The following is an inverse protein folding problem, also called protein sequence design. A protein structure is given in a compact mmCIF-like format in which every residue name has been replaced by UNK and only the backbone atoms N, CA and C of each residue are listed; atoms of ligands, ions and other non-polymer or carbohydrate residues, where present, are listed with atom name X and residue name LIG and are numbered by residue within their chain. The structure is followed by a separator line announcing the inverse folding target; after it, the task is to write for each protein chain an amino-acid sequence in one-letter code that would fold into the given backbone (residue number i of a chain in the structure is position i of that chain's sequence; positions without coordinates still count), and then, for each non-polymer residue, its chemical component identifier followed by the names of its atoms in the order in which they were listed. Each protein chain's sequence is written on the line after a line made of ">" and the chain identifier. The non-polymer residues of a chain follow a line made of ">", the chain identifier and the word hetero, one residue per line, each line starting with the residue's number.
data_IF_860745538151
#
_entry.id   IF_860745538151
#
_cell.length_a   1.000
_cell.length_b   1.000
_cell.length_c   1.000
_cell.angle_alpha   90.00
_cell.angle_beta   90.00
_cell.angle_gamma   90.00
#
_symmetry.space_group_name_H-M   'P 1'
#
loop_
_entity.id
_entity.type
_entity.pdbx_description
1 polymer ?
#
# COMPACT_ATOMS: atom_id res chain seq x y z
N UNK A 1 -13.51 21.83 -3.11
CA UNK A 1 -12.83 22.39 -2.29
C UNK A 1 -12.63 21.11 -1.50
N UNK A 2 -11.84 20.69 -0.61
CA UNK A 2 -11.58 20.27 0.60
C UNK A 2 -11.99 21.03 1.98
N UNK A 3 -12.57 20.91 2.63
CA UNK A 3 -12.96 21.64 3.89
C UNK A 3 -11.61 20.84 4.55
N UNK A 4 -10.65 22.31 4.93
CA UNK A 4 -9.51 21.80 5.90
C UNK A 4 -9.85 21.40 7.39
N UNK A 5 -10.80 22.37 7.26
CA UNK A 5 -11.49 22.68 9.15
C UNK A 5 -12.20 21.50 9.50
N UNK A 6 -12.75 20.20 8.95
CA UNK A 6 -13.38 19.45 9.08
C UNK A 6 -13.76 18.86 10.93
N UNK A 7 -12.23 18.67 11.52
CA UNK A 7 -11.84 18.01 12.04
C UNK A 7 -11.09 18.94 12.83
N UNK A 8 -11.39 18.55 14.44
CA UNK A 8 -10.46 19.75 15.58
C UNK A 8 -9.01 18.98 15.74
N UNK A 9 -9.19 17.75 15.36
CA UNK A 9 -7.73 16.96 15.78
C UNK A 9 -6.61 16.17 14.89
N UNK A 10 -7.00 16.73 13.42
CA UNK A 10 -6.27 16.08 12.39
C UNK A 10 -5.17 17.11 11.81
N UNK A 11 -4.75 18.34 12.55
CA UNK A 11 -3.96 19.15 11.64
C UNK A 11 -2.91 18.84 11.49
N UNK A 12 -2.32 18.19 12.08
CA UNK A 12 -0.71 17.41 12.05
C UNK A 12 -0.37 16.69 12.20
N UNK A 13 -1.82 15.43 11.20
CA UNK A 13 -1.45 14.05 11.70
C UNK A 13 -1.46 13.66 10.02
N UNK A 14 -0.44 12.59 10.24
CA UNK A 14 -0.14 11.97 9.19
C UNK A 14 -0.76 11.63 8.18
N UNK A 15 -2.26 11.26 8.58
CA UNK A 15 -3.19 10.90 7.65
C UNK A 15 -4.48 11.21 7.07
N UNK A 16 -4.37 13.05 7.79
CA UNK A 16 -5.41 13.98 7.48
C UNK A 16 -5.70 14.14 6.33
N UNK A 17 -4.68 14.24 4.90
CA UNK A 17 -5.54 14.19 3.57
C UNK A 17 -6.67 12.56 3.69
N UNK A 18 -6.18 11.46 3.70
CA UNK A 18 -7.25 10.27 3.38
C UNK A 18 -8.19 10.28 4.70
N UNK A 19 -8.28 11.42 5.52
CA UNK A 19 -9.53 11.11 6.65
C UNK A 19 -10.26 12.10 6.07
N UNK A 20 -9.95 13.14 5.52
CA UNK A 20 -11.23 14.22 4.86
C UNK A 20 -11.19 13.70 3.74
N UNK A 21 -10.73 12.96 3.12
CA UNK A 21 -11.66 12.43 1.71
C UNK A 21 -12.08 11.00 1.67
N UNK A 22 -11.88 10.08 3.05
CA UNK A 22 -12.92 9.23 3.64
C UNK A 22 -14.22 9.96 4.08
N UNK A 23 -14.42 10.86 4.96
CA UNK A 23 -15.10 11.48 5.26
C UNK A 23 -15.82 12.60 4.32
N UNK A 24 -15.30 12.91 3.54
CA UNK A 24 -16.15 13.52 2.25
C UNK A 24 -16.81 12.52 1.17
N UNK A 25 -16.67 11.44 1.60
CA UNK A 25 -17.19 10.38 0.85
C UNK A 25 -18.32 9.45 1.69
N UNK A 26 -18.53 10.16 3.11
CA UNK A 26 -19.72 9.36 3.88
C UNK A 26 -18.92 8.11 4.49
N UNK A 27 -17.75 7.80 4.28
CA UNK A 27 -17.14 6.13 4.59
C UNK A 27 -16.69 6.37 6.40
N UNK A 28 -16.21 7.24 6.82
CA UNK A 28 -15.76 7.27 7.90
C UNK A 28 -16.52 8.82 8.49
N UNK A 29 -17.03 8.91 9.71
CA UNK A 29 -17.63 9.95 10.40
C UNK A 29 -16.84 10.48 11.68
N UNK A 30 -16.67 11.57 11.63
CA UNK A 30 -16.36 12.11 13.39
C UNK A 30 -17.44 11.85 14.02
N UNK A 31 -16.87 13.11 15.42
CA UNK A 31 -17.81 12.27 16.46
C UNK A 31 -18.52 14.13 16.43
N UNK A 32 -19.70 13.84 17.19
CA UNK A 32 -20.18 15.21 17.36
C UNK A 32 -19.75 16.52 18.00
N UNK A 33 -19.04 15.92 18.48
CA UNK A 33 -17.65 17.24 19.39
C UNK A 33 -16.49 17.68 18.18
N UNK A 34 -16.80 17.38 17.05
CA UNK A 34 -15.86 17.75 16.23
C UNK A 34 -14.53 17.50 15.70
N UNK A 35 -14.28 16.15 16.60
CA UNK A 35 -12.77 15.17 16.44
C UNK A 35 -13.11 14.38 15.92
N UNK A 36 -11.88 13.70 14.72
CA UNK A 36 -12.10 12.40 14.16
C UNK A 36 -11.93 10.97 15.13
N UNK A 37 -10.69 11.65 16.23
CA UNK A 37 -10.07 10.76 16.98
C UNK A 37 -8.83 9.74 16.48
N UNK A 38 -8.12 10.09 15.52
CA UNK A 38 -7.25 9.06 14.45
C UNK A 38 -6.20 8.29 14.94
N UNK A 39 -6.02 8.41 15.83
CA UNK A 39 -5.15 7.62 17.07
C UNK A 39 -5.84 6.09 17.78
N UNK A 40 -7.57 6.48 17.51
CA UNK A 40 -7.87 5.88 18.98
C UNK A 40 -9.01 4.25 17.89
N UNK A 41 -8.20 2.84 18.56
CA UNK A 41 -8.25 1.69 17.88
C UNK A 41 -9.57 1.43 17.42
N UNK A 42 -9.68 0.51 16.60
CA UNK A 42 -11.14 -0.16 16.14
C UNK A 42 -11.56 -1.45 16.41
N UNK A 43 -12.73 -1.49 16.48
CA UNK A 43 -13.33 -2.46 16.25
C UNK A 43 -14.08 -3.44 15.66
N UNK A 44 -14.10 -5.10 15.83
CA UNK A 44 -14.07 -5.82 14.47
C UNK A 44 -15.81 -5.37 14.03
N UNK A 45 -16.88 -4.74 14.62
CA UNK A 45 -17.91 -4.27 14.19
C UNK A 45 -17.90 -3.06 13.55
N UNK A 46 -17.41 -2.09 14.10
CA UNK A 46 -16.36 -0.80 13.27
C UNK A 46 -16.08 -1.06 11.62
N UNK A 47 -15.04 -1.96 12.09
CA UNK A 47 -13.94 -2.15 10.91
C UNK A 47 -15.03 -2.64 9.85
N UNK A 48 -16.29 -3.92 10.36
CA UNK A 48 -17.43 -4.20 9.29
C UNK A 48 -18.34 -3.14 8.25
N UNK A 49 -18.59 -2.87 9.60
CA UNK A 49 -19.29 -1.13 8.86
C UNK A 49 -18.24 -0.59 7.75
N UNK A 50 -17.01 0.31 8.29
CA UNK A 50 -16.43 0.86 7.14
C UNK A 50 -16.59 -0.17 5.98
N UNK A 51 -16.27 -1.68 6.37
CA UNK A 51 -16.34 -2.06 4.86
C UNK A 51 -17.06 -1.86 3.99
N UNK A 52 -18.39 -2.33 4.42
CA UNK A 52 -19.90 -2.20 3.91
C UNK A 52 -20.15 -0.79 3.53
N UNK A 53 -19.62 0.18 3.98
CA UNK A 53 -19.85 1.42 3.23
C UNK A 53 -18.97 2.20 2.37
N UNK A 54 -17.89 1.42 3.04
CA UNK A 54 -16.61 2.69 2.23
C UNK A 54 -15.82 1.65 1.12
N UNK A 55 -16.27 0.50 0.96
CA UNK A 55 -15.49 -0.73 -0.50
C UNK A 55 -17.33 -0.97 -1.30
N UNK A 56 -16.86 -1.33 -2.50
CA UNK A 56 -17.92 -1.69 -3.62
C UNK A 56 -17.77 -2.98 -3.12
N UNK A 57 -19.50 -3.09 -3.31
CA UNK A 57 -19.79 -4.39 -3.41
C UNK A 57 -19.35 -5.73 -3.72
N UNK A 58 -18.80 -6.92 -2.70
CA UNK A 58 -18.63 -8.57 -3.63
C UNK A 58 -19.64 -9.13 -3.40
N UNK A 59 -19.54 -10.24 -4.56
CA UNK A 59 -20.77 -11.01 -4.67
C UNK A 59 -20.66 -11.80 -3.44
N UNK A 60 -21.78 -12.01 -2.50
CA UNK A 60 -21.90 -13.23 -1.31
C UNK A 60 -20.80 -14.64 -2.22
N UNK A 61 -19.67 -14.93 -1.35
CA UNK A 61 -18.82 -15.98 -1.62
C UNK A 61 -19.43 -17.66 -0.64
N UNK A 62 -19.55 -17.01 0.56
CA UNK A 62 -19.60 -17.91 1.69
C UNK A 62 -21.67 -17.78 1.87
N UNK A 63 -22.41 -18.62 2.41
CA UNK A 63 -24.16 -19.02 2.85
C UNK A 63 -23.87 -17.96 4.10
N UNK A 64 -25.19 -17.39 4.23
CA UNK A 64 -25.19 -16.59 5.18
C UNK A 64 -25.59 -17.34 6.65
N UNK A 65 -25.13 -16.80 7.77
CA UNK A 65 -24.93 -17.64 9.41
C UNK A 65 -25.43 -16.27 10.13
N UNK A 66 -25.61 -16.44 11.18
CA UNK A 66 -25.99 -16.09 12.61
C UNK A 66 -24.93 -15.96 13.69
N UNK A 67 -24.17 -14.76 13.67
CA UNK A 67 -23.15 -14.99 15.13
C UNK A 67 -24.01 -14.83 16.26
N UNK A 68 -23.73 -15.61 17.52
CA UNK A 68 -24.22 -15.64 18.65
C UNK A 68 -23.98 -14.75 19.51
N UNK A 69 -23.11 -13.84 19.32
CA UNK A 69 -22.56 -12.54 19.95
C UNK A 69 -22.90 -11.50 18.87
N UNK A 70 -23.64 -11.57 18.02
CA UNK A 70 -24.38 -10.60 17.75
C UNK A 70 -25.61 -10.84 17.14
N UNK A 71 -26.44 -10.16 18.08
CA UNK A 71 -28.09 -9.92 18.68
C UNK A 71 -28.48 -9.34 16.68
N UNK A 72 -29.64 -9.86 16.46
CA UNK A 72 -30.12 -9.26 15.03
C UNK A 72 -30.42 -7.50 15.33
N UNK A 73 -30.59 -7.23 16.40
CA UNK A 73 -30.76 -5.62 16.23
C UNK A 73 -29.22 -4.54 16.78
N UNK A 74 -28.08 -5.60 16.83
CA UNK A 74 -26.77 -4.70 17.02
C UNK A 74 -26.99 -4.27 15.97
N UNK A 75 -26.59 -2.78 16.25
CA UNK A 75 -26.26 -1.76 15.33
C UNK A 75 -25.64 -2.15 13.62
N UNK A 76 -24.46 -2.81 13.62
CA UNK A 76 -23.59 -3.77 13.32
C UNK A 76 -24.15 -4.50 12.50
N UNK A 77 -25.04 -5.47 13.05
CA UNK A 77 -25.67 -6.69 12.28
C UNK A 77 -25.42 -6.89 11.08
N UNK A 78 -25.85 -6.37 10.09
CA UNK A 78 -26.01 -6.22 8.65
C UNK A 78 -24.69 -6.05 8.03
N UNK A 79 -24.15 -4.90 8.75
CA UNK A 79 -22.67 -5.08 8.30
C UNK A 79 -21.70 -6.03 8.31
N UNK A 80 -21.68 -6.73 8.95
CA UNK A 80 -21.47 -8.02 9.88
C UNK A 80 -21.49 -9.19 8.75
N UNK A 81 -23.13 -9.44 8.50
CA UNK A 81 -23.00 -10.28 8.14
C UNK A 81 -22.35 -10.46 6.39
N UNK A 82 -22.89 -9.17 5.72
CA UNK A 82 -22.43 -8.67 4.34
C UNK A 82 -21.18 -9.04 4.05
N UNK A 83 -20.30 -8.20 5.35
CA UNK A 83 -18.32 -8.67 5.19
C UNK A 83 -18.02 -9.44 5.20
N UNK A 84 -19.17 -10.56 6.49
CA UNK A 84 -18.48 -12.27 6.56
C UNK A 84 -19.03 -12.75 4.85
N UNK A 85 -20.13 -12.53 4.84
CA UNK A 85 -20.82 -13.18 3.47
C UNK A 85 -19.74 -12.82 1.73
N UNK A 86 -19.38 -11.88 2.08
CA UNK A 86 -18.49 -10.91 0.69
C UNK A 86 -16.65 -11.77 1.15
N UNK A 87 -16.32 -12.80 1.88
CA UNK A 87 -15.10 -13.06 2.44
C UNK A 87 -14.00 -11.76 3.00
N UNK A 88 -14.35 -11.07 3.39
CA UNK A 88 -14.02 -9.76 4.15
C UNK A 88 -13.69 -10.08 5.32
N UNK A 89 -14.55 -10.64 6.39
CA UNK A 89 -14.70 -11.22 7.50
C UNK A 89 -14.53 -12.67 7.97
N UNK A 90 -13.99 -13.12 8.94
CA UNK A 90 -14.28 -14.51 9.34
C UNK A 90 -14.77 -14.26 10.70
N UNK A 91 -15.88 -15.13 11.08
CA UNK A 91 -16.03 -15.27 12.73
C UNK A 91 -14.87 -16.35 13.22
N UNK A 92 -14.87 -16.32 14.86
CA UNK A 92 -14.25 -17.79 15.47
C UNK A 92 -14.80 -18.65 15.70
N UNK A 93 -13.93 -19.81 15.85
CA UNK A 93 -15.05 -21.06 16.31
C UNK A 93 -16.09 -20.88 16.93
N UNK A 94 -16.98 -21.48 16.91
CA UNK A 94 -18.61 -22.00 17.67
C UNK A 94 -19.55 -20.71 17.10
N UNK A 95 -19.11 -20.06 16.44
CA UNK A 95 -20.48 -19.19 15.65
C UNK A 95 -20.31 -17.77 16.10
N UNK A 96 -19.12 -17.33 17.14
CA UNK A 96 -18.51 -16.23 17.25
C UNK A 96 -17.88 -14.91 16.79
N UNK A 97 -18.11 -13.64 16.46
CA UNK A 97 -17.83 -12.83 15.75
C UNK A 97 -16.38 -11.75 16.30
N UNK A 98 -17.36 -11.76 18.09
CA UNK A 98 -16.53 -10.89 18.71
C UNK A 98 -16.52 -9.11 18.62
N UNK A 99 -18.06 -8.70 19.00
CA UNK A 99 -17.92 -7.57 17.42
C UNK A 99 -17.23 -6.35 18.46
N UNK A 100 -16.93 -6.37 19.51
CA UNK A 100 -16.23 -5.27 20.56
C UNK A 100 -14.88 -5.42 20.86
N UNK A 101 -14.19 -6.51 20.06
CA UNK A 101 -13.23 -6.66 20.22
C UNK A 101 -12.33 -5.75 19.22
N UNK A 102 -10.72 -5.33 19.76
CA UNK A 102 -10.24 -4.56 18.93
C UNK A 102 -9.40 -5.22 17.92
N UNK A 103 -9.56 -4.61 16.52
CA UNK A 103 -8.99 -5.18 15.22
C UNK A 103 -7.68 -5.18 15.17
N UNK A 104 -6.41 -6.19 15.37
CA UNK A 104 -5.01 -5.84 14.81
C UNK A 104 -5.26 -5.79 13.46
N UNK A 105 -3.75 -4.98 13.03
CA UNK A 105 -3.33 -4.27 11.50
C UNK A 105 -3.28 -5.68 10.70
N UNK A 106 -2.86 -6.86 11.42
CA UNK A 106 -2.43 -8.00 10.23
C UNK A 106 -4.15 -8.35 10.05
N UNK A 107 -5.41 -8.44 10.71
CA UNK A 107 -6.40 -9.08 10.75
C UNK A 107 -7.12 -8.08 9.34
N UNK A 108 -7.25 -6.46 9.91
CA UNK A 108 -7.71 -5.44 9.17
C UNK A 108 -7.15 -5.97 7.44
N UNK A 109 -5.99 -5.47 7.60
CA UNK A 109 -5.21 -5.77 5.91
C UNK A 109 -5.65 -7.24 5.10
N UNK A 110 -5.97 -8.10 6.19
CA UNK A 110 -5.98 -10.20 5.85
C UNK A 110 -7.33 -9.78 4.97
N UNK A 111 -8.59 -9.03 5.86
CA UNK A 111 -9.69 -8.80 5.68
C UNK A 111 -9.93 -8.21 4.07
N UNK A 112 -9.21 -7.15 3.96
CA UNK A 112 -9.17 -6.18 2.46
C UNK A 112 -8.84 -7.50 1.39
N UNK A 113 -7.54 -7.99 1.76
CA UNK A 113 -7.10 -9.01 0.36
C UNK A 113 -7.85 -10.16 0.30
N UNK A 114 -8.82 -10.79 0.90
CA UNK A 114 -8.99 -11.49 0.96
C UNK A 114 -11.03 -11.43 0.75
N UNK A 115 -11.26 -10.22 0.52
CA UNK A 115 -12.86 -10.04 0.06
C UNK A 115 -12.62 -8.77 -1.18
N UNK A 116 -11.09 -8.80 -1.41
CA UNK A 116 -11.24 -8.27 -2.70
C UNK A 116 -10.56 -8.89 -3.54
N UNK A 117 -10.19 -10.32 -3.24
CA UNK A 117 -9.59 -11.97 -3.88
C UNK A 117 -8.48 -11.58 -4.45
N UNK A 118 -7.54 -10.76 -3.79
CA UNK A 118 -6.12 -10.66 -4.10
C UNK A 118 -5.43 -11.84 -4.22
N UNK A 119 -4.48 -12.18 -5.32
CA UNK A 119 -3.73 -12.76 -5.44
C UNK A 119 -1.98 -13.12 -5.44
N UNK A 120 -1.52 -13.48 -4.87
CA UNK A 120 0.32 -13.67 -4.48
C UNK A 120 0.38 -13.71 -6.20
N UNK A 121 1.32 -13.67 -6.58
CA UNK A 121 2.55 -13.51 -8.16
C UNK A 121 3.60 -14.10 -7.47
N UNK A 122 3.92 -13.59 -6.83
CA UNK A 122 6.00 -14.09 -6.29
C UNK A 122 5.46 -15.26 -4.92
N UNK A 123 6.62 -15.64 -4.39
CA UNK A 123 6.59 -16.44 -3.30
C UNK A 123 6.37 -15.28 -1.76
N UNK A 124 5.29 -15.48 -1.17
CA UNK A 124 5.06 -15.01 -0.11
C UNK A 124 5.87 -14.37 1.07
N UNK A 125 6.75 -15.43 1.34
CA UNK A 125 7.61 -15.39 1.90
C UNK A 125 8.60 -14.32 2.10
N UNK A 126 9.25 -14.16 1.23
CA UNK A 126 10.65 -13.68 -0.32
C UNK A 126 10.07 -11.98 -0.20
N UNK A 127 8.38 -11.61 -1.09
CA UNK A 127 8.01 -10.24 -0.58
C UNK A 127 8.20 -9.71 0.77
N UNK A 128 7.31 -10.75 2.05
CA UNK A 128 7.34 -10.20 2.88
C UNK A 128 8.67 -9.87 3.67
N UNK A 129 9.52 -10.82 3.14
CA UNK A 129 10.88 -10.27 3.76
C UNK A 129 11.61 -9.55 3.15
N UNK A 130 11.40 -9.08 1.75
CA UNK A 130 11.94 -7.84 1.29
C UNK A 130 11.84 -6.73 2.36
N UNK A 131 9.83 -6.69 2.22
CA UNK A 131 9.38 -5.17 2.73
C UNK A 131 9.40 -5.10 3.97
N UNK A 132 9.49 -6.37 5.15
CA UNK A 132 9.33 -6.08 6.28
C UNK A 132 10.36 -6.14 7.30
N UNK A 133 10.86 -5.45 8.17
CA UNK A 133 11.63 -5.89 9.07
C UNK A 133 11.24 -6.83 10.40
N UNK A 134 10.10 -6.75 10.37
CA UNK A 134 9.44 -7.56 11.41
C UNK A 134 8.77 -8.64 11.03
N UNK A 135 8.81 -8.63 9.73
CA UNK A 135 7.99 -10.13 8.94
C UNK A 135 7.74 -11.72 10.07
N UNK A 136 8.84 -11.91 10.63
CA UNK A 136 8.81 -12.80 11.61
C UNK A 136 7.28 -12.73 12.54
N UNK A 137 6.64 -11.56 12.45
CA UNK A 137 6.13 -11.26 13.44
C UNK A 137 4.17 -11.47 12.60
N UNK A 138 4.59 -11.74 11.45
CA UNK A 138 3.32 -12.19 10.75
C UNK A 138 2.66 -13.35 10.74
N UNK A 139 1.50 -14.04 11.11
CA UNK A 139 1.02 -14.96 11.89
C UNK A 139 0.98 -15.70 10.30
N UNK A 140 1.06 -17.32 9.81
CA UNK A 140 1.71 -17.92 8.71
C UNK A 140 0.16 -17.66 8.32
N UNK A 141 -1.32 -17.88 8.94
CA UNK A 141 -2.72 -17.53 7.95
C UNK A 141 -2.69 -15.89 7.33
N UNK A 142 -1.80 -15.69 7.53
CA UNK A 142 -1.97 -14.07 7.49
C UNK A 142 -0.91 -13.99 6.32
N UNK A 143 0.21 -14.23 5.89
CA UNK A 143 1.59 -14.77 5.36
C UNK A 143 0.86 -14.10 3.64
N UNK A 144 -0.51 -15.21 2.97
CA UNK A 144 -0.41 -15.09 1.68
C UNK A 144 -1.19 -13.65 1.52
N UNK A 145 -2.25 -13.24 2.30
CA UNK A 145 -3.26 -12.44 2.25
C UNK A 145 -2.21 -11.02 2.12
N UNK A 146 -1.39 -10.71 3.36
CA UNK A 146 -0.65 -9.55 3.49
C UNK A 146 0.21 -9.10 2.27
N UNK A 147 0.77 -10.51 1.87
CA UNK A 147 1.89 -10.51 0.89
C UNK A 147 1.00 -9.74 -0.79
N UNK A 148 -0.44 -10.31 -1.24
CA UNK A 148 -1.30 -9.52 -1.73
C UNK A 148 -1.14 -7.97 -1.66
N UNK A 149 -1.54 -7.60 -0.21
CA UNK A 149 -2.03 -6.90 -0.15
C UNK A 149 -0.77 -5.55 -0.29
N UNK A 150 0.52 -6.30 -0.26
CA UNK A 150 1.71 -5.42 -0.23
C UNK A 150 2.33 -5.33 -1.75
N UNK A 151 1.75 -6.16 -2.97
CA UNK A 151 1.53 -5.85 -4.12
C UNK A 151 0.71 -5.10 -4.85
N UNK A 152 -0.29 -5.31 -3.92
CA UNK A 152 -1.54 -4.74 -4.58
C UNK A 152 -1.06 -3.16 -3.80
N UNK A 153 -0.42 -2.82 -3.24
CA UNK A 153 -0.09 -1.14 -2.77
C UNK A 153 -0.89 -0.99 -1.65
N UNK A 154 -1.74 -1.74 -0.87
CA UNK A 154 -3.05 -1.42 0.03
C UNK A 154 -2.49 -0.73 1.06
N UNK A 155 -1.14 -1.75 1.85
CA UNK A 155 -0.47 -1.59 3.09
C UNK A 155 0.34 -0.14 3.11
N UNK A 156 -0.04 0.32 4.03
CA UNK A 156 0.66 1.61 4.64
C UNK A 156 1.35 1.55 6.20
N UNK A 157 2.33 1.99 5.88
CA UNK A 157 3.13 2.01 7.15
C UNK A 157 3.66 3.38 7.57
N UNK A 158 3.72 3.34 8.40
CA UNK A 158 3.93 5.20 9.19
C UNK A 158 4.82 4.60 10.88
N UNK A 159 5.42 5.68 11.02
CA UNK A 159 6.32 6.50 10.24
C UNK A 159 7.41 5.73 9.48
N UNK A 160 7.81 4.09 9.77
CA UNK A 160 8.27 3.09 9.40
C UNK A 160 8.09 2.30 8.11
N UNK A 161 8.30 2.90 7.18
CA UNK A 161 7.71 1.67 5.77
C UNK A 161 7.90 0.40 5.97
N UNK A 162 9.07 0.19 7.10
CA UNK A 162 9.59 -1.49 6.75
C UNK A 162 8.70 -1.94 7.64
N UNK A 163 7.92 -1.56 8.55
CA UNK A 163 7.13 -2.30 10.10
C UNK A 163 5.82 -1.92 10.16
N UNK A 164 5.44 -3.20 9.78
CA UNK A 164 3.43 -3.64 9.67
C UNK A 164 2.91 -3.33 10.52
N UNK A 165 3.70 -3.96 12.08
CA UNK A 165 3.25 -4.09 13.58
C UNK A 165 2.14 -5.27 13.02
N UNK A 166 2.20 -6.11 13.09
CA UNK A 166 1.04 -6.88 12.80
C UNK A 166 -0.04 -7.23 13.77
N UNK A 167 0.71 -7.38 15.10
CA UNK A 167 -0.10 -7.74 16.46
C UNK A 167 -0.60 -5.93 16.94
N UNK A 168 -0.40 -4.82 16.48
CA UNK A 168 -1.21 -4.00 16.97
C UNK A 168 -2.52 -3.50 16.78
N UNK A 169 -3.31 -3.06 17.20
CA UNK A 169 -4.83 -2.96 17.07
C UNK A 169 -4.43 -1.71 15.87
N UNK A 170 -5.37 -1.84 14.80
CA UNK A 170 -5.08 -0.58 13.68
C UNK A 170 -6.21 0.09 14.68
N UNK A 171 -5.55 1.91 13.81
CA UNK A 171 -5.95 3.24 13.96
C UNK A 171 -7.53 3.56 13.09
N UNK A 172 -8.21 4.58 13.61
CA UNK A 172 -8.60 5.01 12.66
C UNK A 172 -8.39 5.57 11.67
N UNK A 173 -7.33 6.38 11.89
CA UNK A 173 -6.43 7.55 11.10
C UNK A 173 -5.97 6.25 9.48
N UNK A 174 -5.44 4.95 10.29
CA UNK A 174 -4.95 3.77 9.50
C UNK A 174 -5.94 3.40 8.53
N UNK A 175 -7.18 2.92 8.96
CA UNK A 175 -8.37 2.68 8.03
C UNK A 175 -8.46 3.45 6.99
N UNK A 176 -8.76 4.44 7.12
CA UNK A 176 -8.56 5.86 6.32
C UNK A 176 -7.65 6.12 5.33
N UNK A 177 -6.59 5.47 5.62
CA UNK A 177 -5.22 5.33 4.39
C UNK A 177 -5.72 3.84 4.04
N UNK A 178 -6.04 2.97 4.51
CA UNK A 178 -6.35 1.80 3.74
C UNK A 178 -7.26 2.33 2.42
N UNK A 179 -9.03 2.72 3.30
CA UNK A 179 -9.64 2.53 2.23
C UNK A 179 -9.21 3.25 0.90
N UNK A 180 -8.44 4.24 1.33
CA UNK A 180 -8.03 5.32 0.17
C UNK A 180 -7.54 4.44 -0.48
N UNK A 181 -6.82 3.56 0.25
CA UNK A 181 -5.78 2.59 -1.18
C UNK A 181 -6.35 2.01 -2.12
N UNK A 182 -7.46 1.20 -1.45
CA UNK A 182 -8.39 0.35 -2.06
C UNK A 182 -9.46 0.88 -3.13
N UNK A 183 -9.66 2.69 -2.98
CA UNK A 183 -10.72 3.06 -3.78
C UNK A 183 -9.33 3.75 -4.92
N UNK A 184 -8.29 3.93 -4.65
CA UNK A 184 -7.49 4.38 -6.04
C UNK A 184 -7.43 5.67 -5.72
N UNK A 185 -7.88 6.36 -4.20
CA UNK A 185 -7.80 8.05 -3.96
C UNK A 185 -6.10 8.50 -3.29
N UNK A 186 -5.83 9.11 -4.06
CA UNK A 186 -4.16 9.56 -4.49
C UNK A 186 -4.13 10.71 -2.78
N UNK A 187 -3.97 9.61 -1.62
CA UNK A 187 -4.12 10.77 -0.70
C UNK A 187 -2.67 10.57 0.54
N UNK A 188 -2.31 9.40 0.09
CA UNK A 188 -1.39 8.73 0.79
C UNK A 188 0.29 8.99 -0.27
N UNK A 189 0.85 9.68 0.74
CA UNK A 189 2.38 9.67 0.33
C UNK A 189 3.67 8.37 0.28
N UNK A 190 3.54 8.27 -1.14
CA UNK A 190 4.26 7.46 -1.75
C UNK A 190 5.57 6.67 -0.42
N UNK A 191 6.37 7.58 0.43
CA UNK A 191 7.06 7.38 1.32
C UNK A 191 6.26 6.38 2.66
N UNK A 192 4.94 6.16 2.31
CA UNK A 192 4.42 5.23 3.79
C UNK A 192 4.02 3.83 3.02
N UNK A 193 4.00 3.69 1.75
CA UNK A 193 3.48 2.33 1.30
C UNK A 193 4.65 1.60 0.76
N UNK A 194 4.76 0.42 1.09
CA UNK A 194 5.87 -0.49 1.40
C UNK A 194 6.08 -0.88 -0.28
N UNK A 195 7.33 -1.19 -0.88
CA UNK A 195 7.69 -1.29 -2.03
C UNK A 195 7.15 -0.64 -3.29
N UNK A 196 6.50 0.35 -2.60
CA UNK A 196 6.85 2.00 -3.70
C UNK A 196 8.03 2.69 -3.70
N UNK A 197 9.16 2.01 -4.05
CA UNK A 197 10.76 2.16 -4.03
C UNK A 197 10.60 3.56 -4.39
N UNK A 198 11.16 4.59 -3.39
CA UNK A 198 11.44 5.91 -4.34
C UNK A 198 12.80 5.72 -5.38
N UNK A 199 12.20 5.17 -6.39
CA UNK A 199 13.48 5.44 -7.60
C UNK A 199 14.25 6.53 -7.64
N UNK A 200 15.28 6.38 -6.73
CA UNK A 200 15.91 7.94 -7.31
C UNK A 200 16.06 8.25 -7.99
N UNK A 201 16.01 7.14 -9.24
CA UNK A 201 15.84 7.30 -11.00
C UNK A 201 15.29 6.72 -11.12
N UNK A 202 13.81 6.89 -11.75
CA UNK A 202 12.86 6.57 -12.49
C UNK A 202 13.27 5.42 -13.35
N UNK A 203 12.51 4.50 -13.74
CA UNK A 203 12.92 3.79 -14.76
C UNK A 203 12.43 4.22 -16.18
N UNK A 204 13.34 5.18 -17.26
CA UNK A 204 13.30 5.99 -18.28
C UNK A 204 14.02 5.54 -19.08
N UNK A 205 15.29 4.30 -19.14
CA UNK A 205 16.33 3.61 -19.82
C UNK A 205 15.65 2.56 -20.59
N UNK A 206 16.31 2.49 -21.95
CA UNK A 206 15.92 0.87 -22.03
C UNK A 206 16.82 -0.33 -21.46
N UNK A 207 18.18 0.21 -20.97
CA UNK A 207 19.19 -0.89 -20.17
C UNK A 207 19.87 0.33 -18.94
N UNK A 208 20.32 0.08 -18.16
CA UNK A 208 21.14 0.48 -17.34
C UNK A 208 22.27 -0.04 -16.36
N UNK A 209 23.13 0.08 -15.63
CA UNK A 209 24.28 -0.30 -15.09
C UNK A 209 24.52 0.03 -13.87
N UNK A 210 25.38 -0.17 -12.54
CA UNK A 210 25.73 0.01 -11.56
C UNK A 210 26.78 1.52 -12.05
N UNK A 211 26.56 2.34 -10.51
CA UNK A 211 27.25 3.15 -11.00
C UNK A 211 28.52 2.93 -10.15
N UNK A 212 29.91 3.42 -11.19
CA UNK A 212 31.37 3.67 -11.40
C UNK A 212 31.67 5.06 -11.32
N UNK A 213 32.63 5.47 -10.35
CA UNK A 213 33.26 7.14 -10.19
C UNK A 213 31.95 7.65 -10.29
N UNK A 214 30.65 7.20 -9.76
CA UNK A 214 29.53 8.29 -10.08
C UNK A 214 29.16 8.76 -11.20
N UNK A 215 29.15 7.65 -12.14
CA UNK A 215 28.87 8.27 -13.53
C UNK A 215 28.32 5.99 -13.71
N UNK A 216 26.85 6.08 -14.19
CA UNK A 216 26.01 4.82 -14.44
C UNK A 216 26.13 4.70 -16.13
N UNK A 217 26.28 3.77 -16.80
CA UNK A 217 26.02 3.81 -18.46
C UNK A 217 24.85 3.51 -18.49
N UNK A 218 23.75 4.41 -19.34
CA UNK A 218 23.09 3.92 -19.66
C UNK A 218 22.10 4.15 -20.79
N UNK A 219 21.51 3.26 -21.44
CA UNK A 219 20.92 3.03 -22.87
C UNK A 219 19.74 3.63 -23.38
N UNK A 220 19.53 4.71 -24.44
CA UNK A 220 18.10 5.12 -24.73
C UNK A 220 18.06 4.67 -26.17
N UNK A 221 16.85 4.65 -26.96
CA UNK A 221 16.85 4.42 -28.46
C UNK A 221 17.70 3.98 -28.46
N UNK A 222 18.28 2.55 -27.93
CA UNK A 222 19.65 1.96 -29.11
C UNK A 222 20.82 2.42 -28.61
N UNK A 223 21.02 3.75 -27.68
CA UNK A 223 22.35 4.44 -28.00
C UNK A 223 22.97 4.55 -26.79
N UNK A 224 24.13 4.29 -26.25
CA UNK A 224 24.55 4.09 -25.17
C UNK A 224 25.32 5.92 -24.63
N UNK A 225 25.12 5.85 -23.20
CA UNK A 225 25.60 7.23 -22.96
C UNK A 225 26.02 7.24 -21.17
N UNK A 226 26.02 8.22 -20.47
CA UNK A 226 26.30 7.72 -18.96
C UNK A 226 25.70 8.80 -18.08
N UNK A 227 25.08 8.38 -16.98
CA UNK A 227 24.16 9.35 -15.93
C UNK A 227 24.71 9.19 -14.98
N UNK A 228 24.31 10.71 -14.47
CA UNK A 228 24.78 10.53 -13.09
C UNK A 228 23.59 10.38 -11.63
N UNK A 229 23.97 10.33 -10.63
CA UNK A 229 23.33 9.51 -9.30
C UNK A 229 21.74 10.07 -9.17
N UNK A 230 21.22 11.15 -10.35
CA UNK A 230 19.83 11.76 -10.09
C UNK A 230 19.54 11.42 -11.19
N UNK A 231 20.04 10.59 -11.98
CA UNK A 231 19.74 9.88 -13.53
C UNK A 231 19.69 11.22 -14.90
N UNK A 232 20.58 12.04 -14.48
CA UNK A 232 20.59 13.27 -15.60
C UNK A 232 21.76 12.56 -16.38
N UNK A 233 21.71 12.56 -17.91
CA UNK A 233 23.35 12.26 -18.56
C UNK A 233 23.62 13.28 -18.26
N UNK A 234 25.14 12.49 -18.38
CA UNK A 234 26.57 13.40 -18.05
C UNK A 234 27.05 13.91 -19.64
N UNK A 235 27.00 12.50 -20.28
CA UNK A 235 27.26 12.29 -21.08
C UNK A 235 26.07 11.59 -22.71
N UNK A 236 25.49 12.44 -23.55
CA UNK A 236 24.43 11.74 -24.17
C UNK A 236 24.94 10.45 -24.58
N UNK A 237 23.10 10.07 -24.98
CA UNK A 237 23.12 8.42 -26.18
C UNK A 237 24.05 8.92 -27.34
N UNK A 238 25.32 8.39 -27.73
CA UNK A 238 25.35 8.40 -29.01
C UNK A 238 26.74 7.28 -29.72
N UNK A 239 26.77 6.53 -28.66
CA UNK A 239 27.83 5.27 -28.48
C UNK A 239 26.78 4.41 -29.05
N UNK A 240 27.38 3.09 -29.37
CA UNK A 240 27.08 1.86 -29.87
C UNK A 240 27.27 1.00 -28.42
N UNK A 241 28.29 1.14 -28.39
CA UNK A 241 28.56 0.71 -27.26
C UNK A 241 29.64 1.01 -25.66
N UNK A 242 29.47 1.17 -24.43
CA UNK A 242 30.12 2.16 -23.87
C UNK A 242 30.67 0.88 -21.95
N UNK A 243 31.82 1.15 -22.17
CA UNK A 243 32.63 0.76 -20.52
C UNK A 243 32.62 1.61 -19.14
N UNK A 244 32.62 1.08 -18.11
CA UNK A 244 32.81 1.38 -17.11
C UNK A 244 33.42 2.66 -17.26
N UNK A 245 33.94 3.41 -16.29
CA UNK A 245 34.77 4.53 -15.90
C UNK A 245 35.82 3.72 -15.17
N UNK A 246 37.08 4.18 -15.80
CA UNK A 246 37.77 3.67 -14.68
C UNK A 246 39.35 4.60 -14.74
N UNK A 247 40.04 5.40 -13.55
CA UNK A 247 40.41 6.21 -13.75
C UNK A 247 40.03 7.87 -14.28
N UNK A 248 39.09 7.75 -14.60
CA UNK A 248 38.65 8.99 -14.86
C UNK A 248 38.21 8.90 -16.88
N UNK A 249 38.49 7.64 -17.68
CA UNK A 249 38.60 7.33 -18.99
C UNK A 249 37.53 6.28 -19.11
N UNK A 250 36.71 5.87 -20.18
CA UNK A 250 36.45 4.84 -20.32
C UNK A 250 36.46 4.48 -21.85
N UNK A 251 36.62 3.34 -22.51
CA UNK A 251 36.02 2.97 -23.49
C UNK A 251 34.82 2.58 -24.33
N UNK A 252 34.49 3.29 -25.70
CA UNK A 252 33.37 3.59 -26.02
C UNK A 252 33.69 3.28 -27.49
N UNK A 253 32.37 2.48 -28.30
CA UNK A 253 32.54 2.39 -30.12
C UNK A 253 31.84 2.95 -30.59
N UNK A 254 32.21 3.82 -31.37
CA UNK A 254 31.26 5.33 -32.01
C UNK A 254 30.84 4.15 -33.32
N UNK A 255 29.27 4.41 -33.79
CA UNK A 255 28.69 3.53 -34.98
C UNK A 255 28.76 4.18 -36.00
N UNK A 256 29.81 3.84 -37.12
CA UNK A 256 30.74 4.39 -38.13
C UNK A 256 30.12 4.49 -39.51
N UNK A 257 28.53 4.22 -39.16
CA UNK A 257 27.59 4.67 -40.17
C UNK A 257 26.84 5.96 -40.22
N UNK A 258 26.95 6.43 -39.58
CA UNK A 258 25.98 7.75 -38.74
C UNK A 258 27.02 9.25 -39.50
N UNK A 259 28.17 9.06 -40.07
CA UNK A 259 29.19 10.09 -40.44
C UNK A 259 28.91 9.90 -42.33
N UNK A 260 27.47 10.74 -42.41
CA UNK A 260 27.72 11.43 -43.71
C UNK A 260 26.57 11.84 -44.43
N UNK A 261 26.22 13.66 -43.77
CA UNK A 261 25.62 14.65 -44.27
C UNK A 261 26.47 15.31 -45.41
N UNK A 262 26.29 14.95 -46.44
CA UNK A 262 26.90 16.10 -47.79
C UNK A 262 25.61 17.46 -47.32
#
# INVERSE_FOLDING_TARGET
>A
MVNESMFSDIQNHWAKTSILAAAQRNILKGYPDGTFRPAAPVTRAEFAAIISIGLPKQPSSRPEISFIDVPANHWAAKAIAEAYQANYLSGYPNRMFKPNELIPRVQALTALASGLNYGVTADPINTLKKYYDDFGQIPSYATRAIAAATEKRIVVNYPEIKRLQPNQNVTRGEIATFICRVLEIPTVPSKYIPGTELFVIPPQFDAADNFVEGLARAQKSNQWGYIDKTGKFVILPQFEEVHPFSEGLALVRENLNKSSPT
#
